data_IF_826264690935
#
_entry.id   IF_826264690935
#
_cell.length_a   1.000
_cell.length_b   1.000
_cell.length_c   1.000
_cell.angle_alpha   90.00
_cell.angle_beta   90.00
_cell.angle_gamma   90.00
#
_symmetry.space_group_name_H-M   'P 1'
#
loop_
_entity.id
_entity.type
_entity.pdbx_description
1 polymer ?
#
# COMPACT_ATOMS: atom_id res chain seq x y z
N UNK A 1 18.09 6.55 6.91
CA UNK A 1 17.52 4.97 7.12
C UNK A 1 15.94 5.32 6.92
N UNK A 2 15.06 5.98 7.35
CA UNK A 2 13.69 5.73 7.42
C UNK A 2 13.22 5.68 5.62
N UNK A 3 14.07 5.53 4.54
CA UNK A 3 13.09 5.36 4.02
C UNK A 3 13.66 4.25 3.17
N UNK A 4 15.31 4.03 2.59
CA UNK A 4 15.79 2.88 2.34
C UNK A 4 15.30 1.67 3.14
N UNK A 5 15.04 1.31 4.53
CA UNK A 5 14.49 0.44 5.15
C UNK A 5 13.20 -0.09 4.51
N UNK A 6 12.50 1.02 4.66
CA UNK A 6 10.94 0.75 4.74
C UNK A 6 11.07 0.06 3.17
N UNK A 7 11.43 0.02 2.15
CA UNK A 7 11.01 -0.12 0.82
C UNK A 7 11.10 -1.96 1.13
N UNK A 8 11.69 -2.62 2.03
CA UNK A 8 11.48 -3.64 2.61
C UNK A 8 10.09 -4.23 3.51
N UNK A 9 9.39 -2.66 3.81
CA UNK A 9 8.00 -2.50 5.06
C UNK A 9 7.51 -1.72 5.17
N UNK A 10 6.49 -1.69 3.70
CA UNK A 10 6.01 -0.43 3.14
C UNK A 10 4.69 -0.18 3.58
N UNK A 11 4.41 -0.95 4.68
CA UNK A 11 3.27 -1.02 5.88
C UNK A 11 3.40 -0.59 7.01
N UNK A 12 4.91 -0.17 7.22
CA UNK A 12 5.14 0.24 8.97
C UNK A 12 5.16 1.47 8.93
N UNK A 13 4.06 1.68 10.08
CA UNK A 13 3.89 2.84 10.91
C UNK A 13 5.07 3.75 11.37
N UNK A 14 5.57 5.09 10.29
CA UNK A 14 6.52 5.81 11.01
C UNK A 14 6.00 6.99 11.82
N UNK A 15 6.58 6.89 13.23
CA UNK A 15 6.39 8.00 14.51
C UNK A 15 7.58 9.00 14.41
N UNK A 16 7.05 10.33 14.39
CA UNK A 16 8.70 11.28 14.38
C UNK A 16 8.32 11.84 15.80
N UNK A 17 8.75 12.26 16.32
CA UNK A 17 8.63 13.23 17.91
C UNK A 17 8.66 15.11 17.29
N UNK A 18 7.18 15.42 17.50
CA UNK A 18 7.15 17.11 17.15
C UNK A 18 7.76 17.43 18.52
N UNK A 19 8.49 17.30 19.22
CA UNK A 19 8.65 18.42 20.42
C UNK A 19 8.13 17.98 21.77
N UNK A 20 6.36 17.32 21.84
CA UNK A 20 5.64 17.38 22.49
C UNK A 20 4.81 16.00 22.74
N UNK A 21 4.64 15.57 21.35
CA UNK A 21 4.04 13.90 21.51
C UNK A 21 4.56 13.08 20.33
N UNK A 22 4.56 12.04 19.72
CA UNK A 22 5.32 11.32 18.69
C UNK A 22 3.76 11.29 17.80
N UNK A 23 4.00 12.13 16.57
CA UNK A 23 3.11 12.18 15.61
C UNK A 23 3.63 10.90 14.68
N UNK A 24 2.50 10.24 13.85
CA UNK A 24 2.66 9.62 12.80
C UNK A 24 2.71 10.37 11.84
N UNK A 25 3.59 9.68 10.93
CA UNK A 25 3.92 10.58 9.45
C UNK A 25 3.62 9.45 8.74
N UNK A 26 3.21 9.40 7.69
CA UNK A 26 2.81 8.90 6.29
C UNK A 26 4.83 8.39 5.60
N UNK A 27 4.57 7.27 4.87
CA UNK A 27 5.80 6.93 4.11
C UNK A 27 5.75 7.90 2.58
N UNK A 28 4.86 8.09 2.37
CA UNK A 28 4.59 9.10 1.39
C UNK A 28 4.77 10.50 1.27
N UNK A 29 4.72 10.56 2.36
CA UNK A 29 4.98 12.24 3.19
C UNK A 29 6.98 12.27 3.26
N UNK A 30 7.34 11.50 3.75
CA UNK A 30 8.56 11.29 3.15
C UNK A 30 9.11 10.93 1.78
N UNK A 31 8.61 10.93 0.86
CA UNK A 31 9.15 10.52 -0.85
C UNK A 31 8.99 9.00 -0.91
N UNK A 32 8.33 8.61 0.08
CA UNK A 32 8.41 6.28 -0.49
C UNK A 32 7.66 6.45 -1.51
N UNK A 33 8.30 6.02 -2.90
CA UNK A 33 7.99 5.70 -4.15
C UNK A 33 8.05 3.83 -4.35
N UNK A 34 7.18 3.56 -4.46
CA UNK A 34 6.57 2.10 -4.50
C UNK A 34 6.50 1.97 -6.25
N UNK A 35 7.80 1.24 -7.00
CA UNK A 35 7.85 1.03 -8.03
C UNK A 35 7.32 -0.09 -8.50
N UNK A 36 6.31 -0.32 -9.40
CA UNK A 36 5.69 -1.63 -9.58
C UNK A 36 6.34 -2.41 -11.24
N UNK A 37 7.19 -3.18 -11.19
CA UNK A 37 7.75 -3.69 -11.72
C UNK A 37 9.29 -3.49 -11.68
N UNK A 38 10.44 -4.26 -12.64
CA UNK A 38 11.76 -3.75 -12.27
C UNK A 38 12.08 -4.23 -11.31
N UNK A 39 11.43 -5.32 -10.08
CA UNK A 39 12.03 -5.48 -8.89
C UNK A 39 11.65 -4.47 -7.54
N UNK A 40 11.30 -3.57 -8.21
CA UNK A 40 11.11 -1.88 -7.22
C UNK A 40 11.86 -1.26 -7.75
N UNK A 41 12.76 -1.24 -8.85
CA UNK A 41 13.60 -0.21 -9.47
C UNK A 41 12.28 1.23 -10.41
N UNK A 42 12.66 2.12 -10.71
CA UNK A 42 12.00 3.19 -11.04
C UNK A 42 12.36 2.99 -12.71
N UNK A 43 10.85 2.77 -13.49
CA UNK A 43 11.38 2.23 -14.68
C UNK A 43 11.79 2.92 -15.67
N UNK A 44 12.98 2.22 -16.73
CA UNK A 44 13.78 3.51 -17.17
C UNK A 44 13.08 3.47 -18.51
N UNK A 45 11.79 3.48 -19.05
CA UNK A 45 11.13 3.88 -20.04
C UNK A 45 11.03 5.46 -19.63
N UNK A 46 10.54 5.83 -18.17
CA UNK A 46 10.77 7.08 -18.16
C UNK A 46 11.77 7.56 -16.86
N UNK A 47 12.27 8.97 -17.66
CA UNK A 47 13.02 9.84 -17.17
C UNK A 47 12.25 10.18 -15.86
N UNK A 48 11.11 10.16 -15.45
CA UNK A 48 11.03 10.26 -13.91
C UNK A 48 9.84 9.27 -13.57
N UNK A 49 9.67 8.61 -12.82
CA UNK A 49 8.63 7.83 -12.61
C UNK A 49 7.10 8.73 -12.08
N UNK A 50 6.09 8.02 -12.53
CA UNK A 50 5.21 9.02 -12.41
C UNK A 50 4.50 8.86 -10.78
N UNK A 51 4.64 9.54 -9.83
CA UNK A 51 4.06 9.40 -8.44
C UNK A 51 2.78 9.27 -8.36
N UNK A 52 1.66 8.56 -8.45
CA UNK A 52 0.20 8.64 -8.39
C UNK A 52 0.08 8.35 -6.70
N UNK A 53 -1.15 8.49 -6.50
CA UNK A 53 -1.66 8.80 -5.05
C UNK A 53 -2.43 7.06 -4.77
N UNK A 54 -2.18 6.63 -4.04
CA UNK A 54 -3.01 5.64 -4.28
C UNK A 54 -3.10 4.57 -2.67
N UNK A 55 -3.88 4.58 -2.71
CA UNK A 55 -4.48 3.89 -1.30
C UNK A 55 -4.24 2.21 -1.22
N UNK A 56 -4.18 1.69 -0.48
CA UNK A 56 -3.85 0.24 -0.23
C UNK A 56 -3.98 -0.44 1.37
N UNK A 57 -4.84 -1.04 1.39
CA UNK A 57 -5.70 -1.47 2.79
C UNK A 57 -4.63 -3.13 3.46
N UNK A 58 -4.01 -2.59 4.41
CA UNK A 58 -3.55 -4.14 5.00
C UNK A 58 -3.93 -4.28 6.32
N UNK A 59 -3.48 -5.46 6.57
CA UNK A 59 -3.65 -6.05 8.04
C UNK A 59 -3.44 -5.12 8.89
N UNK A 60 -2.53 -4.22 9.19
CA UNK A 60 -2.87 -3.27 9.84
C UNK A 60 -3.00 -1.72 10.09
N UNK A 61 -3.60 -1.80 9.25
CA UNK A 61 -4.25 -0.36 8.72
C UNK A 61 -4.74 0.26 7.34
N UNK A 62 -5.08 1.11 6.71
CA UNK A 62 -5.15 2.07 5.75
C UNK A 62 -4.13 2.73 5.39
N UNK A 63 -3.28 2.75 4.23
CA UNK A 63 -2.08 3.33 3.82
C UNK A 63 -2.23 3.82 2.58
N UNK A 64 -1.99 5.44 2.74
CA UNK A 64 -1.73 6.21 1.60
C UNK A 64 -0.22 6.16 1.21
N UNK A 65 -0.30 6.21 0.27
CA UNK A 65 1.65 5.94 -0.79
C UNK A 65 1.29 6.41 -1.97
N UNK A 66 2.49 6.22 -2.63
CA UNK A 66 2.79 7.14 -3.79
C UNK A 66 3.56 5.42 -4.94
N UNK A 67 2.38 5.42 -6.12
CA UNK A 67 2.99 4.10 -6.91
C UNK A 67 3.26 4.60 -8.03
N UNK A 68 4.38 4.10 -8.77
CA UNK A 68 5.12 3.79 -10.01
C UNK A 68 4.69 2.83 -10.77
N UNK A 69 4.23 2.89 -11.57
CA UNK A 69 3.46 1.31 -13.01
C UNK A 69 4.77 1.85 -13.90
N UNK A 70 4.90 0.87 -14.21
CA UNK A 70 6.40 0.16 -15.34
C UNK A 70 5.31 0.67 -16.81
N UNK A 71 5.68 1.55 -17.46
CA UNK A 71 5.23 1.71 -18.85
C UNK A 71 6.38 1.54 -20.09
N UNK A 72 6.91 -0.05 -19.31
CA UNK A 72 7.92 -0.41 -20.79
C UNK A 72 6.92 -0.88 -22.03
N UNK A 73 7.30 -0.55 -23.69
CA UNK A 73 6.58 -1.01 -24.35
C UNK A 73 6.04 -2.09 -24.29
N UNK A 74 6.86 -3.34 -23.77
CA UNK A 74 6.05 -4.78 -23.72
C UNK A 74 5.66 -4.92 -22.00
N UNK A 75 5.34 -3.57 -20.94
CA UNK A 75 5.26 -3.70 -19.50
C UNK A 75 3.38 -4.64 -20.03
N UNK A 76 3.30 -4.99 -18.51
CA UNK A 76 2.18 -5.75 -18.21
C UNK A 76 0.62 -4.56 -18.48
N UNK A 77 -0.43 -4.52 -18.23
CA UNK A 77 -1.49 -3.92 -17.87
C UNK A 77 -1.19 -3.24 -16.22
N UNK A 78 -1.87 -2.13 -15.75
CA UNK A 78 -1.49 -1.84 -14.70
C UNK A 78 -2.02 -2.76 -12.92
N UNK A 79 -3.03 -3.37 -13.71
CA UNK A 79 -4.03 -4.19 -12.72
C UNK A 79 -3.29 -5.39 -12.59
N UNK A 80 -2.49 -5.82 -13.22
CA UNK A 80 -1.46 -7.39 -13.43
C UNK A 80 -0.11 -6.85 -13.09
N UNK A 81 0.21 -5.42 -12.54
CA UNK A 81 1.40 -5.65 -11.95
C UNK A 81 1.28 -4.89 -10.51
N UNK A 82 -0.29 -4.77 -10.39
CA UNK A 82 -0.47 -4.72 -8.83
C UNK A 82 -0.62 -6.19 -8.20
N UNK A 83 -1.23 -6.73 -8.92
CA UNK A 83 -0.84 -8.44 -8.84
C UNK A 83 0.54 -9.21 -8.84
N UNK A 84 1.30 -9.14 -9.72
CA UNK A 84 2.23 -9.18 -9.55
C UNK A 84 3.44 -8.56 -8.18
N UNK A 85 2.44 -7.77 -7.66
CA UNK A 85 3.06 -6.70 -6.17
C UNK A 85 2.42 -7.35 -5.34
N UNK A 86 1.29 -8.57 -5.02
CA UNK A 86 0.84 -8.95 -4.08
C UNK A 86 -0.39 -7.68 -3.86
N UNK A 87 -0.73 -7.61 -4.70
CA UNK A 87 -1.91 -6.33 -4.55
C UNK A 87 -3.07 -6.64 -5.88
N UNK A 88 -4.09 -6.98 -4.81
CA UNK A 88 -5.36 -7.47 -5.23
C UNK A 88 -6.17 -6.02 -5.74
N UNK A 89 -6.31 -5.40 -6.55
CA UNK A 89 -6.95 -3.96 -7.16
C UNK A 89 -8.44 -4.33 -6.78
N UNK A 90 -8.55 -2.50 -6.29
CA UNK A 90 -10.40 -2.84 -5.87
C UNK A 90 -11.07 -2.53 -7.38
N UNK A 91 -10.66 -2.17 -8.33
CA UNK A 91 -11.26 -1.80 -9.68
C UNK A 91 -9.40 -2.12 -10.71
N UNK A 92 -10.60 -2.96 -11.92
CA UNK A 92 -9.28 -3.22 -13.09
C UNK A 92 -9.40 -2.06 -13.73
N UNK A 93 -10.29 -1.24 -14.12
CA UNK A 93 -9.92 0.15 -14.79
C UNK A 93 -9.21 1.14 -13.90
N UNK A 94 -8.42 1.84 -14.10
CA UNK A 94 -7.34 2.80 -13.37
C UNK A 94 -7.59 2.83 -11.97
N UNK A 95 -7.05 1.33 -11.70
CA UNK A 95 -6.74 0.93 -9.73
C UNK A 95 -6.49 2.47 -9.36
N UNK A 96 -6.92 2.37 -8.23
CA UNK A 96 -6.47 4.33 -7.43
C UNK A 96 -6.50 3.40 -5.70
N UNK A 97 -7.13 2.23 -5.71
CA UNK A 97 -6.95 1.81 -4.50
C UNK A 97 -6.81 -0.02 -4.37
N UNK A 98 -5.97 -0.52 -3.59
CA UNK A 98 -5.41 -2.21 -3.47
C UNK A 98 -5.85 -2.76 -2.08
N UNK A 99 -5.84 -3.68 -2.27
CA UNK A 99 -6.12 -4.81 -0.82
C UNK A 99 -4.85 -5.61 -0.75
N UNK A 100 -4.06 -5.37 -0.10
CA UNK A 100 -2.97 -6.45 0.11
C UNK A 100 -3.29 -8.09 0.25
N UNK A 101 -2.77 -8.69 -0.27
CA UNK A 101 -2.84 -10.34 -0.18
C UNK A 101 -2.97 -10.94 0.79
N UNK A 102 -2.20 -9.96 1.91
CA UNK A 102 -2.54 -10.37 3.72
C UNK A 102 -3.57 -10.09 4.10
N UNK A 103 -3.77 -9.18 3.91
CA UNK A 103 -5.74 -8.50 4.78
C UNK A 103 -6.73 -9.83 3.80
N UNK A 104 -6.31 -10.06 2.61
CA UNK A 104 -7.76 -10.77 2.17
C UNK A 104 -7.30 -12.37 2.82
N UNK A 105 -6.51 -13.01 3.28
CA UNK A 105 -6.02 -14.09 4.14
C UNK A 105 -6.64 -13.83 5.31
N UNK A 106 -6.36 -13.00 5.60
CA UNK A 106 -7.12 -12.74 7.38
C UNK A 106 -7.78 -12.24 7.52
N UNK A 107 -8.52 -11.69 7.16
CA UNK A 107 -10.49 -11.58 6.50
C UNK A 107 -11.04 -12.87 6.36
N UNK A 108 -10.42 -13.37 5.12
CA UNK A 108 -10.87 -14.59 5.45
C UNK A 108 -11.24 -15.51 6.70
N UNK A 109 -9.76 -15.64 7.32
CA UNK A 109 -10.24 -16.53 8.50
C UNK A 109 -10.68 -15.64 9.34
N UNK A 110 -11.16 -14.44 9.63
CA UNK A 110 -12.10 -13.75 10.61
C UNK A 110 -13.50 -14.42 10.19
N UNK A 111 -13.74 -14.31 8.64
CA UNK A 111 -15.14 -14.43 8.36
C UNK A 111 -15.53 -16.01 9.02
N UNK A 112 -14.34 -17.04 8.53
CA UNK A 112 -14.76 -18.01 9.07
C UNK A 112 -14.75 -18.74 10.19
N UNK A 113 -13.52 -18.09 11.00
CA UNK A 113 -13.98 -18.16 12.60
C UNK A 113 -14.62 -17.66 13.26
N UNK A 114 -15.11 -16.27 13.24
CA UNK A 114 -15.71 -15.63 13.76
C UNK A 114 -17.39 -14.59 13.57
N UNK A 115 -17.60 -15.09 12.12
CA UNK A 115 -18.38 -14.51 11.05
C UNK A 115 -18.55 -13.29 10.91
N UNK A 116 -17.41 -12.56 11.28
CA UNK A 116 -17.35 -11.19 11.03
C UNK A 116 -17.60 -10.04 9.79
N UNK A 117 -18.51 -9.97 9.51
CA UNK A 117 -18.74 -9.05 8.32
C UNK A 117 -17.60 -8.81 7.81
N UNK A 118 -17.55 -7.64 6.67
CA UNK A 118 -16.82 -7.05 6.11
C UNK A 118 -16.76 -5.69 6.40
N UNK A 119 -17.62 -5.42 6.82
CA UNK A 119 -17.78 -3.77 7.63
C UNK A 119 -17.40 -4.16 9.15
N UNK A 120 -17.52 -4.67 9.79
CA UNK A 120 -17.06 -5.04 11.18
C UNK A 120 -15.53 -4.64 10.79
N UNK A 121 -15.24 -5.83 10.17
CA UNK A 121 -13.47 -5.82 9.94
C UNK A 121 -12.99 -4.60 9.79
N UNK A 122 -13.51 -3.99 8.61
CA UNK A 122 -13.35 -2.71 7.80
C UNK A 122 -13.23 -1.29 8.89
N UNK A 123 -14.29 -1.45 9.84
CA UNK A 123 -14.24 -0.53 11.25
C UNK A 123 -13.07 -0.51 11.77
N UNK A 124 -12.94 -2.15 12.07
CA UNK A 124 -11.46 -2.51 13.13
C UNK A 124 -10.40 -1.81 12.49
N UNK A 125 -10.35 -1.80 11.11
CA UNK A 125 -9.01 -1.42 10.53
C UNK A 125 -8.94 0.23 10.52
N UNK A 126 -9.86 1.23 10.35
CA UNK A 126 -9.98 2.32 10.24
C UNK A 126 -9.80 2.67 11.70
N UNK A 127 -10.47 2.08 12.86
CA UNK A 127 -10.14 2.71 14.19
C UNK A 127 -8.50 2.50 14.45
N UNK A 128 -7.81 1.07 13.92
CA UNK A 128 -6.30 1.03 14.14
C UNK A 128 -5.37 1.85 13.22
N UNK A 129 -6.01 2.70 12.12
CA UNK A 129 -5.43 3.90 11.40
C UNK A 129 -5.72 5.14 12.18
N UNK A 130 -6.54 5.08 12.99
CA UNK A 130 -6.65 6.46 13.52
C UNK A 130 -5.94 6.40 14.96
N UNK A 131 -6.05 5.23 15.95
CA UNK A 131 -5.07 4.88 16.95
C UNK A 131 -3.84 5.19 16.91
N UNK A 132 -3.47 5.85 15.25
CA UNK A 132 -1.82 6.04 15.21
C UNK A 132 -1.74 7.13 15.23
#
# INVERSE_FOLDING_TARGET
CQVTSHVHNPFHWTEVWQGKFYACQLLCDLGLLICLGHNGAACPALSRPPSTPFVVIHANGIHNMLLGFCQCPRGLNCYIQLLCANFFPATFDNPKMAFSFTIMKDFHLHMLCLKKSAYDYYAKLVRQTSDI
#
